data_IF_898389732615
#
_entry.id   IF_898389732615
#
_cell.length_a   1.000
_cell.length_b   1.000
_cell.length_c   1.000
_cell.angle_alpha   90.00
_cell.angle_beta   90.00
_cell.angle_gamma   90.00
#
_symmetry.space_group_name_H-M   'P 1'
#
loop_
_entity.id
_entity.type
_entity.pdbx_description
1 polymer ?
#
# COMPACT_ATOMS: atom_id res chain seq x y z
N UNK A 1 -10.64 11.26 12.44
CA UNK A 1 -9.84 9.89 11.48
C UNK A 1 -10.94 8.81 11.62
N UNK A 2 -11.72 8.14 10.95
CA UNK A 2 -12.80 6.93 11.26
C UNK A 2 -11.79 5.74 11.97
N UNK A 3 -12.53 4.57 12.55
CA UNK A 3 -11.76 3.38 13.04
C UNK A 3 -11.35 2.94 11.94
N UNK A 4 -12.09 2.76 10.73
CA UNK A 4 -11.47 1.79 9.55
C UNK A 4 -10.66 2.39 8.96
N UNK A 5 -10.55 3.80 9.04
CA UNK A 5 -9.48 4.32 8.25
C UNK A 5 -7.94 4.50 8.44
N UNK A 6 -8.16 4.19 10.38
CA UNK A 6 -6.80 3.98 10.97
C UNK A 6 -6.66 2.34 10.21
N UNK A 7 -7.10 1.51 10.40
CA UNK A 7 -6.86 0.43 10.15
C UNK A 7 -6.72 0.12 8.55
N UNK A 8 -7.19 0.87 7.56
CA UNK A 8 -6.39 0.83 6.40
C UNK A 8 -5.11 1.66 6.42
N UNK A 9 -4.56 2.28 7.38
CA UNK A 9 -3.44 2.77 7.32
C UNK A 9 -2.83 1.57 7.96
N UNK A 10 -2.80 0.85 8.88
CA UNK A 10 -1.85 -0.44 9.61
C UNK A 10 -1.86 -1.44 8.31
N UNK A 11 -3.19 -1.52 7.51
CA UNK A 11 -2.61 -2.51 6.14
C UNK A 11 -1.96 -1.46 5.14
N UNK A 12 -1.92 -0.77 5.19
CA UNK A 12 -0.86 -0.04 4.04
C UNK A 12 0.54 -0.52 4.60
N UNK A 13 0.52 0.00 5.72
CA UNK A 13 2.26 -0.25 6.26
C UNK A 13 2.78 -1.53 6.52
N UNK A 14 1.76 -2.73 7.09
CA UNK A 14 1.91 -4.23 6.71
C UNK A 14 2.05 -4.78 5.04
N UNK A 15 1.62 -3.79 4.57
CA UNK A 15 1.82 -4.31 2.78
C UNK A 15 2.55 -3.72 2.45
N UNK A 16 3.30 -2.16 2.48
CA UNK A 16 4.87 -1.93 2.26
C UNK A 16 5.96 -3.01 2.61
N UNK A 17 5.65 -3.29 4.07
CA UNK A 17 6.86 -4.18 4.63
C UNK A 17 7.24 -5.42 4.01
N UNK A 18 5.75 -6.13 3.32
CA UNK A 18 6.00 -6.90 2.65
C UNK A 18 6.63 -6.95 0.92
N UNK A 19 6.29 -5.54 0.76
CA UNK A 19 7.14 -5.50 -0.77
C UNK A 19 8.35 -4.83 -0.31
N UNK A 20 8.91 -4.02 0.29
CA UNK A 20 10.33 -4.45 0.82
C UNK A 20 11.31 -5.94 0.36
N UNK A 21 10.44 -6.77 0.93
CA UNK A 21 11.14 -8.57 1.53
C UNK A 21 10.41 -8.90 0.18
N UNK A 22 9.60 -8.47 -0.81
CA UNK A 22 9.60 -9.56 -2.22
C UNK A 22 9.90 -9.31 -3.25
N UNK A 23 9.90 -9.79 -4.43
CA UNK A 23 9.88 -9.83 -5.12
C UNK A 23 8.60 -9.03 -6.30
N UNK A 24 7.44 -8.96 -5.82
CA UNK A 24 6.28 -8.68 -5.91
C UNK A 24 6.24 -6.74 -5.64
N UNK A 25 5.72 -6.37 -7.10
CA UNK A 25 5.35 -4.70 -6.99
C UNK A 25 4.50 -4.13 -6.21
N UNK A 26 4.73 -2.69 -5.74
CA UNK A 26 4.07 -2.35 -4.93
C UNK A 26 2.07 -2.22 -5.34
N UNK A 27 2.28 -2.18 -6.71
CA UNK A 27 1.02 -1.96 -7.29
C UNK A 27 0.41 -3.67 -7.01
N UNK A 28 1.00 -4.57 -7.48
CA UNK A 28 0.31 -5.95 -7.11
C UNK A 28 -0.02 -6.23 -5.67
N UNK A 29 0.81 -6.06 -4.92
CA UNK A 29 0.68 -5.67 -3.22
C UNK A 29 -0.77 -4.91 -3.13
N UNK A 30 -0.66 -3.95 -3.30
CA UNK A 30 -2.41 -3.18 -3.34
C UNK A 30 -3.43 -3.52 -3.77
N UNK A 31 -3.37 -4.35 -4.36
CA UNK A 31 -4.62 -5.06 -4.78
C UNK A 31 -4.97 -6.19 -3.93
N UNK A 32 -4.42 -6.44 -2.68
CA UNK A 32 -4.61 -7.63 -2.17
C UNK A 32 -5.47 -7.07 -0.72
N UNK A 33 -4.60 -5.75 -0.54
CA UNK A 33 -4.98 -4.80 0.75
C UNK A 33 -6.32 -4.36 0.87
N UNK A 34 -7.53 -4.53 1.51
CA UNK A 34 -8.80 -3.79 1.29
C UNK A 34 -8.50 -2.63 2.11
N UNK A 35 -7.85 -1.80 1.22
CA UNK A 35 -7.50 -0.13 1.65
C UNK A 35 -8.99 0.85 0.99
N UNK A 36 -8.84 1.74 2.17
CA UNK A 36 -10.47 2.87 1.59
C UNK A 36 -9.96 4.67 2.35
N UNK A 37 -10.78 5.35 1.35
CA UNK A 37 -10.78 6.74 1.87
C UNK A 37 -8.92 6.64 0.83
N UNK A 38 -8.49 7.79 2.47
CA UNK A 38 -6.99 8.48 2.09
C UNK A 38 -6.28 7.67 2.17
N UNK A 39 -6.32 6.58 2.77
CA UNK A 39 -5.23 5.67 3.01
C UNK A 39 -5.03 4.50 1.50
N UNK A 40 -5.93 4.49 0.51
CA UNK A 40 -5.98 4.08 -0.84
C UNK A 40 -5.71 5.05 -1.43
N UNK A 41 -5.97 6.68 -1.50
CA UNK A 41 -5.45 7.90 -1.75
C UNK A 41 -3.83 7.44 -2.09
N UNK A 42 -3.02 7.51 -1.26
CA UNK A 42 -1.83 7.39 -0.88
C UNK A 42 -1.35 6.41 -1.27
N UNK A 43 -1.96 4.98 -1.29
CA UNK A 43 -1.53 4.06 -1.80
C UNK A 43 -1.16 3.90 -3.28
N UNK A 44 -2.09 4.35 -3.98
CA UNK A 44 -2.11 5.08 -5.32
C UNK A 44 -0.92 5.77 -5.86
N UNK A 45 -0.97 7.01 -4.93
CA UNK A 45 0.13 7.78 -5.08
C UNK A 45 1.62 7.43 -5.00
N UNK A 46 1.95 6.50 -4.03
CA UNK A 46 2.75 5.45 -3.86
C UNK A 46 3.27 4.76 -4.81
N UNK A 47 2.11 3.70 -5.00
CA UNK A 47 2.57 3.21 -6.40
C UNK A 47 3.08 3.60 -7.68
N UNK A 48 2.52 5.04 -7.99
CA UNK A 48 2.72 6.06 -8.86
C UNK A 48 4.37 6.26 -9.23
N UNK A 49 4.25 7.22 -8.10
CA UNK A 49 5.95 7.46 -7.77
C UNK A 49 7.53 6.09 -7.45
N UNK A 50 6.95 5.10 -7.24
CA UNK A 50 7.81 4.13 -7.30
C UNK A 50 8.36 3.27 -7.98
N UNK A 51 7.61 3.43 -9.32
CA UNK A 51 8.06 2.98 -10.59
C UNK A 51 8.01 1.50 -11.04
N UNK A 52 8.36 0.93 -12.11
CA UNK A 52 8.61 -0.60 -11.25
C UNK A 52 10.10 -0.39 -11.05
N UNK A 53 9.85 -0.63 -9.47
CA UNK A 53 11.16 -0.98 -8.45
C UNK A 53 11.81 -1.97 -8.23
N UNK A 54 13.04 -1.70 -9.39
CA UNK A 54 14.23 -3.03 -9.25
C UNK A 54 14.80 -2.12 -7.59
N UNK A 55 14.49 -3.16 -6.32
CA UNK A 55 14.97 -3.36 -5.19
C UNK A 55 15.82 -4.06 -5.16
#
# INVERSE_FOLDING_TARGET
MKKEERESYVMLFCALLLVKNSKATLEQSMRLVPLTGSAKHLAGELARRSGPTEL
#
